data_IF_608421027875
#
_entry.id   IF_608421027875
#
_cell.length_a   1.000
_cell.length_b   1.000
_cell.length_c   1.000
_cell.angle_alpha   90.00
_cell.angle_beta   90.00
_cell.angle_gamma   90.00
#
_symmetry.space_group_name_H-M   'P 1'
#
loop_
_entity.id
_entity.type
_entity.pdbx_description
1 polymer ?
#
# COMPACT_ATOMS: atom_id res chain seq x y z
N UNK A 1 -10.70 -17.80 13.14
CA UNK A 1 -9.45 -17.28 12.28
C UNK A 1 -9.48 -15.90 12.43
N UNK A 2 -8.42 -15.41 12.94
CA UNK A 2 -8.41 -13.75 13.50
C UNK A 2 -8.27 -13.19 12.34
N UNK A 3 -9.11 -12.15 12.22
CA UNK A 3 -9.49 -11.11 11.17
C UNK A 3 -7.85 -10.56 11.00
N UNK A 4 -7.18 -10.40 10.19
CA UNK A 4 -6.10 -9.73 9.79
C UNK A 4 -6.23 -8.24 9.98
N UNK A 5 -6.13 -7.28 11.00
CA UNK A 5 -5.93 -6.03 10.94
C UNK A 5 -5.82 -5.55 9.88
N UNK A 6 -6.09 -4.62 9.31
CA UNK A 6 -5.64 -4.04 7.85
C UNK A 6 -4.43 -2.95 8.71
N UNK A 7 -3.64 -2.93 7.26
CA UNK A 7 -2.16 -1.96 7.76
C UNK A 7 -2.40 -0.69 8.27
N UNK A 8 -1.77 -0.62 9.28
CA UNK A 8 -1.84 0.94 9.94
C UNK A 8 -1.01 1.81 9.20
N UNK A 9 -1.38 3.31 8.96
CA UNK A 9 -1.14 4.13 8.23
C UNK A 9 0.91 4.18 8.51
N UNK A 10 1.40 3.82 8.71
CA UNK A 10 3.09 3.74 9.34
C UNK A 10 3.50 2.46 8.96
N UNK A 11 2.47 1.57 8.96
CA UNK A 11 3.22 0.22 8.25
C UNK A 11 2.95 -0.03 6.63
N UNK A 12 1.96 0.82 6.14
CA UNK A 12 2.13 1.14 4.92
C UNK A 12 3.31 2.00 4.56
N UNK A 13 2.94 3.35 5.47
CA UNK A 13 4.67 3.72 4.79
C UNK A 13 5.64 3.37 4.90
N UNK A 14 6.41 2.16 6.10
CA UNK A 14 7.27 1.39 5.89
C UNK A 14 7.67 0.67 4.77
N UNK A 15 6.50 -0.37 4.69
CA UNK A 15 5.70 -1.03 3.21
C UNK A 15 6.56 -0.10 1.74
N UNK A 16 5.69 1.23 1.83
CA UNK A 16 6.07 2.08 0.83
C UNK A 16 7.85 2.01 0.61
N UNK A 17 8.39 2.48 1.47
CA UNK A 17 10.27 3.08 1.57
C UNK A 17 10.28 1.84 1.21
N UNK A 18 9.96 -0.14 1.75
CA UNK A 18 11.33 -0.80 1.54
C UNK A 18 11.23 -1.27 0.08
N UNK A 19 9.54 -1.30 -0.44
CA UNK A 19 9.61 -1.55 -1.61
C UNK A 19 10.35 -0.18 -3.10
N UNK A 20 10.84 0.52 -2.08
CA UNK A 20 11.33 1.79 -3.30
C UNK A 20 13.08 1.61 -3.44
N UNK A 21 13.25 1.22 -1.92
CA UNK A 21 14.92 1.11 -1.22
C UNK A 21 15.22 -0.16 -1.90
N UNK A 22 14.67 -1.07 -2.23
CA UNK A 22 14.91 -2.45 -3.49
C UNK A 22 16.01 -3.09 -2.63
N UNK A 23 16.13 -2.90 -1.09
CA UNK A 23 17.21 -3.67 -0.21
C UNK A 23 16.57 -5.53 -0.27
N UNK A 24 15.62 -5.18 -0.24
CA UNK A 24 14.80 -6.69 -0.48
C UNK A 24 14.20 -7.11 -1.26
N UNK A 25 13.84 -8.68 -2.36
CA UNK A 25 13.39 -8.77 -2.96
C UNK A 25 11.65 -8.53 -2.95
N UNK A 26 11.29 -7.94 -3.95
CA UNK A 26 9.50 -7.63 -4.32
C UNK A 26 8.85 -8.99 -2.94
N UNK A 27 8.98 -9.84 -3.33
CA UNK A 27 8.02 -10.91 -2.78
C UNK A 27 8.72 -11.04 -1.13
N UNK A 28 9.74 -11.09 -0.68
CA UNK A 28 10.28 -10.99 0.48
C UNK A 28 9.64 -9.87 1.52
N UNK A 29 9.54 -8.63 0.55
CA UNK A 29 8.37 -7.20 1.62
C UNK A 29 7.19 -8.26 1.59
N UNK A 30 6.62 -8.15 0.25
CA UNK A 30 5.26 -8.86 0.76
C UNK A 30 4.70 -9.96 1.35
N UNK A 31 5.62 -10.95 1.70
CA UNK A 31 6.12 -12.01 2.66
C UNK A 31 5.96 -11.40 4.08
N UNK A 32 6.97 -10.24 4.11
CA UNK A 32 7.47 -9.50 5.21
C UNK A 32 5.90 -9.27 6.14
N UNK A 33 5.62 -8.22 5.27
CA UNK A 33 4.12 -7.00 5.30
C UNK A 33 3.05 -8.37 5.41
N UNK A 34 2.96 -9.60 5.26
CA UNK A 34 1.79 -10.36 4.67
C UNK A 34 0.63 -9.36 3.83
N UNK A 35 1.37 -9.20 2.91
CA UNK A 35 0.03 -8.72 1.59
C UNK A 35 0.51 -9.35 0.25
N UNK A 36 -0.68 -8.86 -0.64
CA UNK A 36 -0.43 -9.47 -1.91
C UNK A 36 0.19 -8.59 -2.74
N UNK A 37 0.62 -8.77 -4.08
CA UNK A 37 1.59 -7.75 -4.99
C UNK A 37 0.85 -7.17 -5.32
N UNK A 38 -0.31 -6.77 -5.37
CA UNK A 38 -1.20 -6.32 -5.95
C UNK A 38 -1.64 -5.15 -4.88
N UNK A 39 -1.56 -5.06 -3.29
CA UNK A 39 -1.77 -4.33 -2.23
C UNK A 39 -0.43 -3.66 -2.20
N UNK A 40 0.63 -4.10 -2.51
CA UNK A 40 2.43 -3.76 -2.33
C UNK A 40 2.20 -3.01 -3.49
N UNK A 41 1.75 -2.90 -4.70
CA UNK A 41 1.38 -2.44 -5.77
C UNK A 41 0.95 -0.85 -5.37
N UNK A 42 -0.30 -1.23 -5.11
CA UNK A 42 -1.29 0.01 -4.71
C UNK A 42 -0.50 0.74 -4.15
N UNK A 43 -0.12 0.40 -2.75
CA UNK A 43 0.34 1.33 -2.06
C UNK A 43 1.60 2.29 -2.45
N UNK A 44 2.88 1.47 -3.16
CA UNK A 44 3.85 2.40 -3.62
C UNK A 44 3.59 3.28 -4.52
N UNK A 45 2.51 2.66 -5.22
CA UNK A 45 1.96 3.49 -6.61
C UNK A 45 1.81 5.22 -5.54
N UNK A 46 0.47 4.99 -4.77
CA UNK A 46 -0.17 5.50 -3.96
C UNK A 46 1.44 6.83 -3.27
N UNK A 47 1.84 6.26 -2.65
CA UNK A 47 3.42 7.03 -2.27
C UNK A 47 3.76 7.53 -2.90
N UNK A 48 4.32 7.18 -4.08
CA UNK A 48 4.96 7.96 -5.53
C UNK A 48 4.06 9.02 -5.78
N UNK A 49 2.79 9.12 -6.00
CA UNK A 49 1.74 9.95 -6.37
C UNK A 49 2.20 10.84 -5.41
N UNK A 50 1.67 10.28 -3.79
CA UNK A 50 1.61 11.33 -3.45
C UNK A 50 2.73 12.29 -3.01
N UNK A 51 4.15 12.18 -3.14
CA UNK A 51 5.33 12.80 -2.79
C UNK A 51 5.31 13.26 -4.19
N UNK A 52 4.89 13.17 -5.48
CA UNK A 52 4.88 13.66 -6.64
C UNK A 52 4.35 14.78 -6.60
N UNK A 53 2.99 14.77 -6.13
CA UNK A 53 2.06 16.13 -5.98
C UNK A 53 2.43 16.97 -5.21
N UNK A 54 3.08 16.39 -3.82
CA UNK A 54 4.24 17.25 -2.48
C UNK A 54 5.01 18.26 -3.09
N UNK A 55 5.93 17.60 -4.23
CA UNK A 55 6.56 18.46 -4.61
C UNK A 55 6.53 19.11 -5.66
N UNK A 56 5.56 19.60 -6.24
CA UNK A 56 4.53 19.88 -7.28
C UNK A 56 4.35 20.89 -7.11
N UNK A 57 4.04 21.33 -5.64
CA UNK A 57 3.72 22.76 -5.30
C UNK A 57 2.43 22.74 -5.69
N UNK A 58 1.44 21.66 -5.95
CA UNK A 58 -0.08 21.78 -5.46
C UNK A 58 -0.49 21.79 -3.70
N UNK A 59 -0.01 22.89 -3.70
CA UNK A 59 -1.06 23.04 -1.73
C UNK A 59 -2.12 23.04 -1.97
N UNK A 60 -2.74 21.88 -2.59
CA UNK A 60 -4.33 21.70 -2.95
C UNK A 60 -4.62 21.13 -1.28
N UNK A 61 -5.29 21.56 0.06
CA UNK A 61 -6.22 21.49 0.92
C UNK A 61 -7.14 20.01 -0.29
N UNK A 62 -7.34 18.90 0.22
CA UNK A 62 -8.30 18.33 0.27
C UNK A 62 -7.83 16.50 1.18
N UNK A 63 -8.79 16.77 2.19
CA UNK A 63 -8.69 15.53 3.17
C UNK A 63 -8.55 13.77 1.76
N UNK A 64 -6.97 13.37 2.97
CA UNK A 64 -6.49 11.91 2.80
C UNK A 64 -8.20 10.95 2.81
N UNK A 65 -9.00 10.83 2.04
CA UNK A 65 -10.20 10.15 2.51
C UNK A 65 -10.05 8.81 2.45
N UNK A 66 -9.67 7.76 3.61
CA UNK A 66 -9.14 6.28 3.54
C UNK A 66 -10.17 5.47 2.74
N UNK A 67 -10.22 5.81 1.65
CA UNK A 67 -11.20 4.99 0.75
C UNK A 67 -9.87 3.33 0.57
N UNK A 68 -9.79 2.36 1.46
CA UNK A 68 -9.77 1.26 1.39
C UNK A 68 -10.39 0.14 1.49
N UNK A 69 -11.65 0.09 1.28
CA UNK A 69 -12.31 -1.45 1.22
C UNK A 69 -13.29 -1.69 0.48
N UNK A 70 -13.20 -1.90 -0.87
CA UNK A 70 -14.08 -3.06 -1.79
C UNK A 70 -13.65 -3.51 -2.80
N UNK A 71 -12.84 -4.55 -2.78
CA UNK A 71 -12.79 -5.67 -3.76
C UNK A 71 -12.77 -7.10 -2.82
N UNK A 72 -14.24 -7.56 -2.21
CA UNK A 72 -14.34 -8.59 -2.71
C UNK A 72 -14.36 -9.82 -3.84
N UNK A 73 -13.02 -10.17 -3.93
CA UNK A 73 -13.48 -11.65 -5.11
C UNK A 73 -12.50 -12.75 -4.63
N UNK A 74 -13.95 -13.33 -3.63
CA UNK A 74 -13.16 -14.93 -3.04
C UNK A 74 -13.18 -15.71 -4.31
N UNK A 75 -12.09 -16.42 -5.24
CA UNK A 75 -12.45 -17.37 -6.19
C UNK A 75 -12.80 -18.45 -5.34
N UNK A 76 -14.36 -18.98 -6.31
CA UNK A 76 -14.92 -20.25 -5.94
C UNK A 76 -13.91 -21.43 -6.41
N UNK A 77 -13.28 -22.32 -5.79
CA UNK A 77 -12.80 -23.33 -5.43
C UNK A 77 -14.11 -24.42 -6.32
N UNK A 78 -13.44 -25.03 -7.32
CA UNK A 78 -14.11 -25.89 -8.06
C UNK A 78 -13.55 -27.04 -7.41
#
# INVERSE_FOLDING_TARGET
MRKREKLTPEERFALALDLIKREHSFADVCSHYHVSHTTAYKIRNAFLEGGRRALAGARGREAVDGGADEVRNGNAIG
#
